data_IF_089287730758
#
_entry.id   IF_089287730758
#
_cell.length_a   1.000
_cell.length_b   1.000
_cell.length_c   1.000
_cell.angle_alpha   90.00
_cell.angle_beta   90.00
_cell.angle_gamma   90.00
#
_symmetry.space_group_name_H-M   'P 1'
#
loop_
_entity.id
_entity.type
_entity.pdbx_description
1 polymer ?
#
# COMPACT_ATOMS: atom_id res chain seq x y z
N UNK A 1 -11.65 44.49 27.90
CA UNK A 1 -11.09 44.70 29.27
C UNK A 1 -9.79 44.21 29.18
N UNK A 2 -8.41 44.57 28.90
CA UNK A 2 -7.11 43.92 29.56
C UNK A 2 -6.80 43.29 30.85
N UNK A 3 -6.67 42.29 30.86
CA UNK A 3 -6.38 41.88 32.70
C UNK A 3 -5.81 42.61 33.38
N UNK A 4 -4.66 42.77 32.53
CA UNK A 4 -3.49 44.36 33.53
C UNK A 4 -4.32 45.52 34.00
N UNK A 5 -5.71 46.04 33.10
CA UNK A 5 -6.19 46.99 33.61
C UNK A 5 -7.23 46.45 34.64
N UNK A 6 -7.99 45.46 34.75
CA UNK A 6 -8.77 45.16 35.57
C UNK A 6 -7.94 44.88 36.89
N UNK A 7 -6.82 44.27 36.98
CA UNK A 7 -6.36 43.36 38.26
C UNK A 7 -5.78 45.29 38.74
N UNK A 8 -5.13 46.28 37.99
CA UNK A 8 -4.99 47.17 38.29
C UNK A 8 -5.78 48.38 38.84
N UNK A 9 -7.03 48.66 38.58
CA UNK A 9 -8.31 49.00 38.58
C UNK A 9 -8.93 48.34 40.74
N UNK A 10 -8.51 47.34 40.51
CA UNK A 10 -8.93 46.10 41.72
C UNK A 10 -7.86 46.41 42.63
N UNK A 11 -6.55 46.48 42.42
CA UNK A 11 -5.49 46.36 43.38
C UNK A 11 -5.79 48.38 43.88
N UNK A 12 -5.77 49.30 42.79
CA UNK A 12 -6.37 50.68 42.74
C UNK A 12 -7.38 50.62 44.05
N UNK A 13 -8.57 50.00 44.10
CA UNK A 13 -9.74 49.86 44.79
C UNK A 13 -9.18 49.34 46.19
N UNK A 14 -8.83 48.39 46.46
CA UNK A 14 -7.90 47.71 47.44
C UNK A 14 -7.39 49.12 48.56
N UNK A 15 -6.74 49.49 48.16
CA UNK A 15 -5.57 50.32 48.63
C UNK A 15 -6.67 51.41 49.08
N UNK A 16 -7.62 52.08 48.13
CA UNK A 16 -8.75 53.21 48.31
C UNK A 16 -9.58 52.87 49.55
N UNK A 17 -9.74 51.60 49.67
CA UNK A 17 -10.59 51.12 50.08
C UNK A 17 -10.07 51.27 51.85
N UNK A 18 -8.90 50.35 51.92
CA UNK A 18 -7.89 50.98 53.53
C UNK A 18 -7.75 52.04 53.32
N UNK A 19 -7.40 53.01 52.50
CA UNK A 19 -7.11 54.42 53.08
C UNK A 19 -7.95 55.33 53.82
N UNK A 20 -9.54 54.68 53.38
CA UNK A 20 -10.89 55.36 54.15
C UNK A 20 -11.02 55.03 55.50
N UNK A 21 -10.52 53.98 55.52
CA UNK A 21 -10.54 53.65 56.88
C UNK A 21 -11.77 52.99 57.86
N UNK A 22 -12.82 52.97 56.73
CA UNK A 22 -14.36 52.74 56.68
C UNK A 22 -14.13 51.37 57.46
N UNK A 23 -13.58 50.46 57.26
CA UNK A 23 -14.08 48.84 57.51
C UNK A 23 -12.34 48.61 59.06
N UNK A 24 -12.25 47.47 60.33
CA UNK A 24 -11.90 47.48 60.40
C UNK A 24 -10.99 46.40 59.42
N UNK A 25 -9.52 46.23 59.58
CA UNK A 25 -8.48 45.63 58.51
C UNK A 25 -8.60 44.15 58.58
N UNK A 26 -8.93 43.08 57.97
CA UNK A 26 -8.81 41.92 58.02
C UNK A 26 -7.51 41.58 57.23
N UNK A 27 -6.59 41.12 57.82
CA UNK A 27 -5.41 41.06 56.58
C UNK A 27 -5.62 39.64 55.99
N UNK A 28 -6.29 38.68 56.66
CA UNK A 28 -6.61 37.53 56.19
C UNK A 28 -7.56 37.19 54.49
N UNK A 29 -8.68 38.17 55.01
CA UNK A 29 -9.25 38.38 53.71
C UNK A 29 -8.65 39.13 52.55
N UNK A 30 -8.02 40.59 52.87
CA UNK A 30 -7.64 41.20 52.21
C UNK A 30 -6.37 40.25 51.07
N UNK A 31 -5.21 39.00 52.04
CA UNK A 31 -4.40 38.14 51.23
C UNK A 31 -5.12 36.93 50.23
N UNK A 32 -6.67 36.91 50.93
CA UNK A 32 -7.42 36.17 50.24
C UNK A 32 -7.95 36.65 48.92
N UNK A 33 -8.05 37.66 48.61
CA UNK A 33 -8.72 38.76 47.61
C UNK A 33 -7.83 38.85 46.80
N UNK A 34 -6.54 39.27 46.95
CA UNK A 34 -5.37 39.62 46.26
C UNK A 34 -4.91 38.26 45.47
N UNK A 35 -4.56 36.99 46.42
CA UNK A 35 -4.71 36.17 45.52
C UNK A 35 -5.58 35.53 44.36
N UNK A 36 -6.62 36.05 44.76
CA UNK A 36 -8.00 35.84 43.34
C UNK A 36 -7.23 36.48 42.49
N UNK A 37 -7.05 37.92 42.50
CA UNK A 37 -6.26 38.58 41.60
C UNK A 37 -5.64 38.01 40.29
N UNK A 38 -4.87 36.90 40.89
CA UNK A 38 -3.88 36.15 40.09
C UNK A 38 -4.29 34.89 39.55
N UNK A 39 -5.55 34.04 39.86
CA UNK A 39 -6.20 32.74 39.26
C UNK A 39 -6.01 33.52 37.81
N UNK A 40 -5.82 31.89 37.30
CA UNK A 40 -5.20 31.78 36.12
C UNK A 40 -6.17 32.26 34.95
N UNK A 41 -7.49 31.95 35.28
CA UNK A 41 -9.16 32.87 34.63
C UNK A 41 -9.72 33.85 34.68
N UNK A 42 -8.91 35.01 35.49
CA UNK A 42 -9.01 36.22 36.16
C UNK A 42 -7.68 36.65 35.27
N UNK A 43 -6.88 36.42 35.51
CA UNK A 43 -5.05 37.17 34.67
C UNK A 43 -4.94 36.34 33.58
N UNK A 44 -5.61 35.93 32.57
CA UNK A 44 -5.28 34.38 31.60
C UNK A 44 -4.33 35.37 30.48
N UNK A 45 -4.76 36.72 30.03
CA UNK A 45 -3.96 37.56 29.29
C UNK A 45 -2.45 37.65 29.41
N UNK A 46 -2.24 37.96 31.03
CA UNK A 46 -0.37 37.70 31.68
C UNK A 46 -0.04 36.44 31.49
N UNK A 47 -0.61 35.26 31.38
CA UNK A 47 -0.28 34.06 31.40
C UNK A 47 -0.65 33.62 29.56
N UNK A 48 -0.81 34.36 29.03
CA UNK A 48 -1.04 34.08 27.42
C UNK A 48 0.33 33.60 26.76
N UNK A 49 1.49 33.62 27.15
CA UNK A 49 2.68 33.50 26.41
C UNK A 49 3.26 32.16 26.92
N UNK A 50 2.71 31.45 27.66
CA UNK A 50 3.45 30.15 28.15
C UNK A 50 2.02 29.05 28.10
N UNK A 51 0.91 30.02 27.65
CA UNK A 51 -0.53 29.19 27.23
C UNK A 51 -0.48 28.79 25.74
N UNK A 52 0.41 30.24 24.88
CA UNK A 52 0.38 29.84 23.94
C UNK A 52 1.18 29.12 23.18
N UNK A 53 2.85 28.67 23.98
CA UNK A 53 3.87 28.12 23.79
C UNK A 53 3.31 26.83 23.70
N UNK A 54 2.55 26.09 24.40
CA UNK A 54 2.35 24.90 24.94
C UNK A 54 0.77 24.29 23.65
N UNK A 55 0.22 25.28 23.41
CA UNK A 55 -0.82 24.80 22.15
C UNK A 55 0.03 24.80 20.77
N UNK A 56 1.19 26.26 20.60
CA UNK A 56 1.72 25.61 19.92
C UNK A 56 2.49 24.33 19.43
N UNK A 57 3.06 23.80 20.61
CA UNK A 57 3.75 22.45 20.44
C UNK A 57 3.26 21.34 20.26
N UNK A 58 1.98 21.46 21.15
CA UNK A 58 0.83 20.07 20.83
C UNK A 58 0.55 20.03 19.74
N UNK A 59 0.57 21.71 18.50
CA UNK A 59 -0.06 21.26 17.37
C UNK A 59 0.81 21.34 16.25
N UNK A 60 2.26 21.61 16.57
CA UNK A 60 3.27 20.75 15.35
C UNK A 60 3.53 19.37 15.87
N UNK A 61 3.45 18.65 17.33
CA UNK A 61 3.20 16.98 17.25
C UNK A 61 2.10 16.50 16.78
N UNK A 62 1.19 17.04 16.45
CA UNK A 62 0.01 16.34 15.80
C UNK A 62 -0.26 16.47 14.44
N UNK A 63 0.99 17.29 13.66
CA UNK A 63 1.37 17.68 12.07
C UNK A 63 2.26 16.28 12.04
N UNK A 64 3.27 16.35 12.90
CA UNK A 64 4.43 15.09 12.68
C UNK A 64 3.71 13.82 13.11
N UNK A 65 2.34 14.13 13.59
CA UNK A 65 2.31 12.23 13.53
C UNK A 65 1.19 11.96 12.92
N UNK A 66 0.27 13.18 11.75
CA UNK A 66 -0.78 12.89 11.15
C UNK A 66 0.77 12.75 9.81
N UNK A 67 1.62 13.30 9.47
CA UNK A 67 2.15 13.10 8.33
C UNK A 67 3.11 11.76 8.69
N UNK A 68 3.58 11.33 9.68
CA UNK A 68 3.76 10.04 10.38
C UNK A 68 2.61 8.50 9.62
N UNK A 69 1.58 9.55 9.66
CA UNK A 69 0.42 8.64 9.44
C UNK A 69 0.64 8.25 8.17
N UNK A 70 0.28 9.09 7.44
CA UNK A 70 0.47 9.32 5.94
C UNK A 70 1.61 8.79 5.27
N UNK A 71 2.68 8.78 5.64
CA UNK A 71 3.98 7.99 5.41
C UNK A 71 4.17 6.46 5.38
N UNK A 72 3.08 6.50 6.52
CA UNK A 72 3.34 4.71 6.83
C UNK A 72 2.38 3.98 6.10
N UNK A 73 1.19 4.70 5.91
CA UNK A 73 -0.01 4.77 4.74
C UNK A 73 0.89 4.26 2.78
N UNK A 74 1.40 5.42 2.83
CA UNK A 74 2.60 5.03 1.45
C UNK A 74 3.41 4.13 1.15
N UNK A 75 4.10 3.49 2.54
CA UNK A 75 4.82 2.66 2.18
C UNK A 75 4.05 1.51 2.11
N UNK A 76 3.19 1.54 3.17
CA UNK A 76 2.20 0.01 3.47
C UNK A 76 1.55 -0.70 1.87
N UNK A 77 1.51 0.58 0.85
CA UNK A 77 0.65 0.69 -0.34
C UNK A 77 1.49 0.03 -1.42
N UNK A 78 3.14 0.93 -1.17
CA UNK A 78 4.22 0.44 -1.99
C UNK A 78 4.61 -0.82 -1.37
N UNK A 79 4.44 -1.32 -0.31
CA UNK A 79 5.12 -2.61 -0.16
C UNK A 79 3.71 -3.74 -0.69
N UNK A 80 3.27 -3.09 -0.91
CA UNK A 80 1.67 -4.59 -1.24
C UNK A 80 1.71 -4.43 -3.02
N UNK A 81 2.24 -2.90 -3.32
CA UNK A 81 1.86 -3.28 -5.08
C UNK A 81 3.68 -3.84 -5.08
N UNK A 82 4.61 -3.96 -4.37
CA UNK A 82 5.91 -4.83 -4.42
C UNK A 82 5.62 -6.30 -4.58
N UNK A 83 5.10 -6.89 -3.43
CA UNK A 83 4.73 -8.21 -3.19
C UNK A 83 3.84 -8.30 -4.77
N UNK A 84 2.71 -8.11 -5.05
CA UNK A 84 1.97 -7.97 -5.92
C UNK A 84 2.68 -8.38 -7.82
N UNK A 85 3.69 -7.54 -7.77
CA UNK A 85 4.74 -7.36 -9.14
C UNK A 85 5.45 -9.04 -8.38
N UNK A 86 5.95 -9.69 -7.50
CA UNK A 86 6.50 -10.46 -7.09
C UNK A 86 6.02 -11.72 -7.28
N UNK A 87 4.59 -11.55 -7.16
CA UNK A 87 4.01 -12.83 -7.45
C UNK A 87 3.75 -12.92 -9.39
N UNK A 88 3.54 -12.24 -9.36
CA UNK A 88 3.10 -11.88 -11.04
C UNK A 88 4.32 -12.39 -11.80
N UNK A 89 5.82 -12.30 -11.33
CA UNK A 89 6.55 -13.03 -11.94
C UNK A 89 6.65 -13.91 -11.68
N UNK A 90 6.85 -14.56 -10.28
CA UNK A 90 6.70 -15.84 -10.04
C UNK A 90 5.39 -17.00 -10.81
N UNK A 91 4.61 -15.97 -11.07
CA UNK A 91 3.36 -16.39 -12.43
C UNK A 91 3.51 -17.00 -13.44
N UNK A 92 4.35 -15.91 -13.83
CA UNK A 92 4.71 -15.42 -15.44
C UNK A 92 6.32 -17.12 -15.44
N UNK A 93 7.09 -16.99 -14.64
CA UNK A 93 7.72 -18.19 -14.54
C UNK A 93 7.49 -19.62 -14.41
N UNK A 94 6.38 -19.62 -13.95
CA UNK A 94 5.69 -20.90 -14.23
C UNK A 94 5.15 -21.41 -15.52
N UNK A 95 4.54 -20.35 -16.19
CA UNK A 95 3.44 -20.19 -17.11
C UNK A 95 4.59 -20.55 -18.51
N UNK A 96 5.71 -19.80 -18.28
CA UNK A 96 6.73 -20.11 -19.65
C UNK A 96 7.26 -21.17 -19.36
N UNK A 97 7.47 -21.62 -17.80
CA UNK A 97 8.11 -23.56 -17.77
C UNK A 97 6.80 -24.21 -18.39
N UNK A 98 5.49 -24.22 -18.26
CA UNK A 98 4.89 -25.04 -18.40
C UNK A 98 4.14 -25.07 -20.23
N UNK A 99 4.57 -23.78 -20.44
CA UNK A 99 4.61 -23.47 -22.13
C UNK A 99 5.62 -24.08 -22.82
N UNK A 100 7.25 -24.26 -22.53
CA UNK A 100 8.30 -24.79 -22.93
C UNK A 100 7.95 -26.68 -22.93
N UNK A 101 7.93 -26.66 -22.09
CA UNK A 101 7.33 -27.84 -21.69
C UNK A 101 6.32 -28.62 -22.46
N UNK A 102 4.90 -28.31 -22.74
CA UNK A 102 4.16 -28.25 -23.55
C UNK A 102 4.60 -28.11 -24.93
N UNK A 103 5.39 -27.39 -25.68
CA UNK A 103 6.35 -27.11 -26.71
C UNK A 103 7.16 -28.33 -27.11
N UNK A 104 7.58 -28.94 -25.94
CA UNK A 104 8.53 -30.06 -26.54
C UNK A 104 7.74 -31.30 -26.67
N UNK A 105 6.51 -31.42 -25.65
CA UNK A 105 5.93 -32.67 -25.82
C UNK A 105 5.37 -32.51 -27.49
N UNK A 106 4.43 -31.16 -27.67
CA UNK A 106 4.17 -31.21 -28.67
C UNK A 106 5.23 -31.88 -30.05
N UNK A 107 6.31 -30.91 -30.16
CA UNK A 107 7.04 -31.29 -31.06
C UNK A 107 7.75 -32.78 -31.30
N UNK A 108 7.80 -33.58 -30.01
CA UNK A 108 7.95 -34.78 -30.00
C UNK A 108 6.69 -35.74 -30.71
N UNK A 109 5.60 -35.22 -30.34
CA UNK A 109 4.31 -36.08 -30.94
C UNK A 109 3.94 -35.45 -32.48
N UNK A 110 4.47 -34.37 -33.14
CA UNK A 110 4.45 -33.98 -34.33
C UNK A 110 5.40 -34.90 -35.50
N UNK A 111 6.51 -34.61 -34.95
CA UNK A 111 8.07 -35.62 -35.74
C UNK A 111 7.22 -37.11 -35.30
N UNK A 112 6.60 -37.91 -34.29
CA UNK A 112 5.96 -39.25 -34.45
C UNK A 112 5.26 -39.55 -35.42
N UNK A 113 4.13 -38.26 -35.41
CA UNK A 113 3.33 -38.52 -36.34
C UNK A 113 3.65 -37.98 -37.76
N UNK A 114 5.04 -37.67 -38.18
CA UNK A 114 5.39 -37.37 -39.57
C UNK A 114 6.15 -38.85 -39.97
N UNK A 115 6.48 -39.00 -39.24
CA UNK A 115 7.64 -40.36 -39.23
C UNK A 115 6.41 -41.44 -39.75
N UNK A 116 5.39 -41.81 -38.73
CA UNK A 116 4.14 -42.74 -39.37
C UNK A 116 3.34 -42.25 -40.41
N UNK A 117 2.96 -41.27 -40.61
CA UNK A 117 2.74 -40.94 -42.51
C UNK A 117 3.76 -41.62 -43.79
N UNK A 118 4.85 -41.32 -43.38
CA UNK A 118 6.05 -41.53 -44.31
C UNK A 118 5.76 -42.79 -44.22
N UNK A 119 5.99 -43.35 -42.93
CA UNK A 119 5.95 -44.54 -43.06
C UNK A 119 4.79 -45.71 -43.73
N UNK A 120 3.61 -45.20 -43.80
CA UNK A 120 2.48 -45.79 -44.27
C UNK A 120 2.27 -45.10 -45.80
N UNK A 121 2.98 -43.99 -45.76
CA UNK A 121 3.04 -43.78 -47.32
C UNK A 121 3.90 -44.90 -48.36
N UNK A 122 4.83 -45.25 -47.65
CA UNK A 122 5.85 -46.31 -48.28
C UNK A 122 5.51 -47.91 -48.30
N UNK A 123 4.73 -47.99 -47.57
CA UNK A 123 3.90 -48.91 -47.27
C UNK A 123 2.85 -49.24 -48.11
N UNK A 124 2.00 -47.92 -48.49
CA UNK A 124 1.22 -48.19 -49.44
C UNK A 124 1.98 -48.05 -51.37
N UNK A 125 2.88 -47.45 -51.13
CA UNK A 125 3.39 -47.34 -52.41
C UNK A 125 4.34 -49.13 -52.34
N UNK A 126 4.82 -49.48 -51.36
CA UNK A 126 5.18 -51.09 -52.14
C UNK A 126 3.95 -51.82 -52.40
N UNK A 127 2.72 -52.02 -51.77
CA UNK A 127 1.73 -52.84 -51.63
C UNK A 127 1.41 -52.55 -53.30
N UNK A 128 0.80 -51.11 -53.65
CA UNK A 128 0.82 -50.89 -55.23
C UNK A 128 1.99 -51.66 -56.35
N UNK A 129 3.31 -51.26 -56.14
CA UNK A 129 4.25 -51.75 -57.16
C UNK A 129 3.77 -53.75 -56.77
N UNK A 130 3.98 -54.32 -55.67
CA UNK A 130 3.69 -55.80 -55.41
C UNK A 130 2.39 -56.16 -56.32
N UNK A 131 1.34 -55.44 -56.04
CA UNK A 131 0.15 -55.79 -56.54
C UNK A 131 0.56 -55.55 -58.59
N UNK A 132 1.09 -54.69 -59.20
CA UNK A 132 1.68 -54.48 -60.32
C UNK A 132 2.41 -55.56 -61.12
N UNK A 133 3.51 -55.81 -60.41
CA UNK A 133 4.13 -56.90 -60.46
C UNK A 133 3.72 -58.21 -60.27
N UNK A 134 3.09 -58.65 -59.68
CA UNK A 134 2.29 -59.54 -59.59
C UNK A 134 1.25 -59.76 -61.06
N UNK A 135 0.45 -58.77 -61.60
CA UNK A 135 -0.16 -58.48 -62.52
C UNK A 135 0.39 -58.83 -63.61
N UNK A 136 1.84 -58.11 -64.15
CA UNK A 136 2.83 -58.76 -64.66
C UNK A 136 3.28 -60.26 -65.04
N UNK A 137 3.62 -60.76 -64.13
CA UNK A 137 4.05 -62.08 -63.86
C UNK A 137 2.83 -63.15 -64.80
N UNK A 138 1.87 -62.59 -64.18
CA UNK A 138 0.46 -63.23 -64.70
C UNK A 138 0.23 -63.43 -66.11
N UNK A 139 0.80 -61.63 -66.76
CA UNK A 139 0.44 -61.74 -68.13
C UNK A 139 1.59 -62.59 -68.38
N UNK A 140 3.08 -62.20 -68.54
CA UNK A 140 3.94 -63.40 -68.95
C UNK A 140 3.90 -64.80 -69.05
N UNK A 141 3.01 -65.31 -67.83
CA UNK A 141 2.98 -66.72 -67.75
C UNK A 141 1.64 -67.38 -68.60
N UNK A 142 0.30 -66.14 -69.30
CA UNK A 142 -0.56 -66.25 -69.89
C UNK A 142 -0.21 -66.09 -71.63
N UNK A 143 0.91 -65.22 -71.69
CA UNK A 143 1.80 -65.08 -73.64
C UNK A 143 2.62 -66.43 -73.52
N UNK A 144 3.05 -66.71 -72.55
CA UNK A 144 4.10 -68.29 -72.69
C UNK A 144 3.49 -69.76 -72.98
N UNK A 145 2.19 -69.49 -73.12
CA UNK A 145 1.36 -70.81 -72.87
C UNK A 145 0.61 -70.94 -74.25
N UNK A 146 1.29 -70.01 -75.59
CA UNK A 146 0.28 -69.86 -76.37
C UNK A 146 1.82 -70.11 -77.99
#
# INVERSE_FOLDING_TARGET
>A
MDACDAITRDIVRIILERLSGVEEFDAEGERTRLRGLLEHDYAQSIYRSTAASKRSQRSSVSQLTAKRADAAAELAAKEAEYEIVLEEQRQQERIKALEEEHKKQMAAQTSELERLKVQKDVKAARARFEAYDRELSQIDDVQSIK
#
